data_IF_481848374773
#
_entry.id   IF_481848374773
#
_cell.length_a   1.000
_cell.length_b   1.000
_cell.length_c   1.000
_cell.angle_alpha   90.00
_cell.angle_beta   90.00
_cell.angle_gamma   90.00
#
_symmetry.space_group_name_H-M   'P 1'
#
loop_
_entity.id
_entity.type
_entity.pdbx_description
1 polymer ?
#
# COMPACT_ATOMS: atom_id res chain seq x y z
N UNK A 1 8.90 -19.81 4.12
CA UNK A 1 9.86 -19.69 4.54
C UNK A 1 11.15 -18.62 4.04
N UNK A 2 10.98 -17.71 4.64
CA UNK A 2 11.32 -15.68 3.89
C UNK A 2 13.24 -16.71 3.94
N UNK A 3 13.57 -16.27 3.05
CA UNK A 3 15.19 -16.09 3.03
C UNK A 3 15.83 -15.13 3.73
N UNK A 4 16.57 -15.23 4.36
CA UNK A 4 17.40 -14.34 5.77
C UNK A 4 19.07 -13.96 4.59
N UNK A 5 19.26 -12.71 4.63
CA UNK A 5 20.21 -12.02 4.23
C UNK A 5 21.38 -12.59 4.78
N UNK A 6 23.00 -12.68 4.69
CA UNK A 6 23.93 -12.87 5.34
C UNK A 6 24.04 -12.17 6.78
N UNK A 7 23.35 -10.80 7.03
CA UNK A 7 23.40 -9.93 8.12
C UNK A 7 21.69 -9.63 8.51
N UNK A 8 21.04 -10.94 8.82
CA UNK A 8 19.92 -11.29 9.55
C UNK A 8 18.51 -10.26 10.23
N UNK A 9 18.91 -9.15 8.77
CA UNK A 9 17.69 -8.51 8.51
C UNK A 9 16.51 -9.32 7.40
N UNK A 10 15.36 -9.32 8.82
CA UNK A 10 14.04 -9.84 7.39
C UNK A 10 13.90 -8.67 6.41
N UNK A 11 14.02 -8.89 4.96
CA UNK A 11 14.26 -7.82 4.26
C UNK A 11 11.99 -8.56 3.84
N UNK A 12 11.14 -7.76 4.83
CA UNK A 12 9.94 -7.15 4.11
C UNK A 12 10.33 -6.59 3.33
N UNK A 13 10.29 -7.59 1.66
CA UNK A 13 10.48 -6.58 0.34
C UNK A 13 8.79 -5.72 0.42
N UNK A 14 9.48 -4.56 0.80
CA UNK A 14 7.84 -3.99 -0.01
C UNK A 14 7.81 -4.32 -1.35
N UNK A 15 7.10 -4.46 -1.72
CA UNK A 15 5.88 -4.83 -2.94
C UNK A 15 6.14 -3.06 -3.82
N UNK A 16 6.57 -3.17 -5.23
CA UNK A 16 6.62 -1.65 -5.89
C UNK A 16 4.98 -1.84 -6.57
N UNK A 17 4.55 -0.46 -5.82
CA UNK A 17 3.36 -0.34 -6.84
C UNK A 17 3.46 0.93 -8.06
N UNK A 18 3.18 0.45 -8.98
CA UNK A 18 3.00 1.72 -9.79
C UNK A 18 1.72 2.86 -10.23
N UNK A 19 1.68 3.50 -10.01
CA UNK A 19 0.68 4.43 -10.17
C UNK A 19 0.74 5.66 -11.19
N UNK A 20 -0.18 5.87 -12.20
CA UNK A 20 -0.40 7.14 -12.78
C UNK A 20 -1.40 7.81 -12.25
N UNK A 21 -0.52 9.46 -12.08
CA UNK A 21 -1.57 10.49 -11.49
C UNK A 21 -1.30 11.93 -12.08
N UNK A 22 -1.88 12.37 -12.38
CA UNK A 22 -2.01 13.65 -13.14
C UNK A 22 -1.01 15.13 -12.61
N UNK A 23 -0.19 15.63 -13.45
CA UNK A 23 0.34 17.09 -13.22
C UNK A 23 -0.43 17.33 -11.74
N UNK A 24 -1.22 17.40 -11.52
CA UNK A 24 -2.37 18.56 -10.53
C UNK A 24 -1.59 17.46 -8.98
N UNK A 25 -2.18 16.24 -9.50
CA UNK A 25 -2.38 15.03 -8.35
C UNK A 25 -0.61 15.26 -8.05
N UNK A 26 0.10 15.51 -8.74
CA UNK A 26 1.29 15.14 -8.40
C UNK A 26 2.25 16.28 -7.74
N UNK A 27 1.63 17.40 -8.33
CA UNK A 27 1.75 18.98 -7.42
C UNK A 27 1.54 18.91 -6.09
N UNK A 28 0.10 18.87 -5.80
CA UNK A 28 -0.51 18.18 -4.23
C UNK A 28 0.55 16.98 -3.04
N UNK A 29 1.04 16.27 -4.51
CA UNK A 29 1.55 15.03 -3.61
C UNK A 29 3.27 15.52 -3.07
N UNK A 30 3.66 16.83 -3.98
CA UNK A 30 5.04 17.40 -3.41
C UNK A 30 4.56 18.07 -2.13
N UNK A 31 3.51 19.44 -2.28
CA UNK A 31 3.32 19.71 -1.32
C UNK A 31 3.19 19.13 -0.01
N UNK A 32 2.50 18.52 -0.22
CA UNK A 32 1.91 17.69 1.15
C UNK A 32 3.65 16.64 1.71
N UNK A 33 4.26 16.40 1.12
CA UNK A 33 5.49 15.85 1.38
C UNK A 33 6.59 17.24 2.22
N UNK A 34 6.52 18.47 1.34
CA UNK A 34 7.25 19.51 1.82
C UNK A 34 6.82 19.70 3.20
N UNK A 35 5.35 19.87 3.30
CA UNK A 35 4.82 20.29 4.84
C UNK A 35 4.76 19.51 6.05
N UNK A 36 5.10 17.99 5.67
CA UNK A 36 5.17 16.95 6.17
C UNK A 36 6.58 16.90 6.63
N UNK A 37 7.12 17.73 5.85
CA UNK A 37 8.88 17.39 6.13
C UNK A 37 9.43 15.32 5.88
N UNK A 38 8.64 15.02 4.45
CA UNK A 38 8.79 13.84 4.69
C UNK A 38 10.15 13.71 3.34
N UNK A 39 10.48 12.68 3.76
CA UNK A 39 12.23 12.75 2.58
C UNK A 39 11.93 12.02 1.87
N UNK A 40 11.02 11.51 0.48
CA UNK A 40 10.83 10.81 -0.04
C UNK A 40 9.25 10.78 -0.63
N UNK A 41 9.06 11.15 -2.08
CA UNK A 41 7.06 10.82 -2.23
C UNK A 41 6.81 9.62 -2.31
N UNK A 42 7.66 8.67 -1.88
CA UNK A 42 7.33 7.46 -1.68
C UNK A 42 7.04 7.14 -0.38
N UNK A 43 7.45 7.91 0.59
CA UNK A 43 6.96 8.29 2.17
C UNK A 43 5.59 9.14 2.20
N UNK A 44 5.35 10.01 1.56
CA UNK A 44 4.45 10.73 0.99
C UNK A 44 3.04 9.92 1.12
N UNK A 45 3.41 9.16 0.50
CA UNK A 45 2.11 8.36 -0.76
C UNK A 45 1.94 7.19 0.57
N UNK A 46 3.10 6.70 1.24
CA UNK A 46 3.14 5.92 2.27
C UNK A 46 2.39 6.24 3.32
N UNK A 47 2.41 7.89 3.77
CA UNK A 47 1.97 8.44 4.67
C UNK A 47 0.45 8.57 4.75
N UNK A 48 0.25 8.83 3.23
CA UNK A 48 -1.11 9.27 2.60
C UNK A 48 -2.24 7.92 3.14
N UNK A 49 -1.63 7.34 2.15
CA UNK A 49 -2.53 5.18 1.97
C UNK A 49 -2.69 4.90 3.83
N UNK A 50 -1.55 5.34 4.71
CA UNK A 50 -1.95 4.90 6.18
C UNK A 50 -2.85 5.75 6.23
N UNK A 51 -3.25 7.17 6.33
CA UNK A 51 -4.38 8.10 6.75
C UNK A 51 -5.26 7.75 6.01
N UNK A 52 -5.59 7.25 4.65
CA UNK A 52 -6.67 7.14 3.59
C UNK A 52 -7.29 5.95 4.40
N UNK A 53 -6.31 4.59 4.44
CA UNK A 53 -7.07 3.34 5.36
C UNK A 53 -7.24 2.98 6.88
N UNK A 54 -7.03 4.33 7.47
CA UNK A 54 -7.41 4.79 8.65
C UNK A 54 -8.82 5.50 8.81
N UNK A 55 -8.58 6.20 7.86
CA UNK A 55 -10.09 6.74 7.63
C UNK A 55 -11.24 6.80 7.42
N UNK A 56 -10.85 5.43 6.15
CA UNK A 56 -12.04 4.68 5.97
C UNK A 56 -12.50 3.47 7.07
N UNK A 57 -11.70 3.20 7.82
CA UNK A 57 -11.64 2.05 9.14
C UNK A 57 -10.88 1.13 9.00
N UNK A 58 -10.31 1.12 7.49
CA UNK A 58 -9.38 -0.07 7.36
C UNK A 58 -8.29 -0.16 8.23
N UNK A 59 -8.06 -1.08 9.54
CA UNK A 59 -6.74 -1.12 10.42
C UNK A 59 -5.39 -2.14 9.10
N UNK A 60 -4.73 -1.61 9.35
CA UNK A 60 -3.63 -1.72 9.00
C UNK A 60 -2.77 -2.88 9.79
N UNK A 61 -3.65 -3.99 9.79
CA UNK A 61 -2.75 -4.82 11.07
C UNK A 61 -1.91 -6.07 10.20
N UNK A 62 0.05 -5.22 10.75
CA UNK A 62 0.78 -5.82 10.33
C UNK A 62 1.06 -7.43 10.42
N UNK A 63 0.81 -8.21 9.45
CA UNK A 63 0.93 -9.54 9.13
C UNK A 63 -0.62 -10.36 8.93
N UNK A 64 -1.50 -9.58 8.08
CA UNK A 64 -2.37 -10.26 7.57
C UNK A 64 -1.69 -11.14 6.47
N UNK A 65 -1.97 -11.78 6.13
CA UNK A 65 -1.72 -12.45 4.59
C UNK A 65 -2.37 -12.11 3.81
N UNK A 66 -1.86 -11.98 2.52
CA UNK A 66 -2.30 -11.51 1.45
C UNK A 66 -3.61 -12.13 0.37
N UNK A 67 -3.38 -13.60 1.12
CA UNK A 67 -4.12 -14.48 0.60
C UNK A 67 -5.63 -14.46 1.36
N UNK A 68 -5.74 -13.61 2.28
CA UNK A 68 -7.61 -13.48 2.83
C UNK A 68 -8.38 -12.82 2.03
N UNK A 69 -7.77 -11.90 1.08
CA UNK A 69 -8.77 -10.72 -0.13
C UNK A 69 -8.70 -11.35 -0.96
N UNK A 70 -10.11 -12.15 -1.13
CA UNK A 70 -10.70 -12.81 -1.80
C UNK A 70 -11.88 -11.93 -2.84
N UNK A 71 -11.28 -11.03 -3.47
CA UNK A 71 -12.56 -10.76 -3.86
C UNK A 71 -12.97 -10.65 -4.91
N UNK A 72 -13.77 -12.36 -5.28
CA UNK A 72 -14.79 -12.27 -6.37
C UNK A 72 -15.85 -13.78 -5.44
N UNK A 73 -16.91 -12.89 -5.58
CA UNK A 73 -18.30 -13.88 -5.05
C UNK A 73 -17.41 -14.29 -6.66
N UNK A 74 -17.67 -15.18 -7.06
CA UNK A 74 -18.16 -16.06 -8.00
C UNK A 74 -19.36 -15.87 -8.38
N UNK A 75 -20.70 -15.19 -8.66
CA UNK A 75 -21.87 -15.01 -8.99
C UNK A 75 -22.14 -16.11 -9.35
N UNK A 76 -23.29 -17.15 -9.38
CA UNK A 76 -24.22 -17.68 -10.72
C UNK A 76 -23.86 -17.79 -11.83
N UNK A 77 -23.66 -18.93 -12.23
CA UNK A 77 -24.31 -19.98 -13.25
C UNK A 77 -23.52 -21.22 -13.13
N UNK A 78 -24.49 -21.90 -13.28
CA UNK A 78 -25.15 -22.63 -14.19
C UNK A 78 -26.38 -24.10 -13.55
N UNK A 79 -27.21 -23.98 -13.62
CA UNK A 79 -28.56 -24.86 -14.59
C UNK A 79 -28.43 -26.40 -14.90
N UNK A 80 -29.69 -26.66 -14.54
CA UNK A 80 -30.31 -27.90 -14.61
C UNK A 80 -30.04 -28.81 -13.90
#
# INVERSE_FOLDING_TARGET
MGEKTLKGRDLTRGERLQVMVDDTELSALDDFRFSNRLPSRAAAIRELLRRGLAAVGHKTEAGAKSGSYGVVSAGSDTAA
#
